data_IF_224243608938
#
_entry.id   IF_224243608938
#
_cell.length_a   1.000
_cell.length_b   1.000
_cell.length_c   1.000
_cell.angle_alpha   90.00
_cell.angle_beta   90.00
_cell.angle_gamma   90.00
#
_symmetry.space_group_name_H-M   'P 1'
#
loop_
_entity.id
_entity.type
_entity.pdbx_description
1 polymer ?
#
# COMPACT_ATOMS: atom_id res chain seq x y z
N UNK A 1 14.89 8.21 4.59
CA UNK A 1 14.91 7.91 2.96
C UNK A 1 15.35 8.68 2.06
N UNK A 2 15.50 8.32 0.62
CA UNK A 2 16.31 9.62 -0.26
C UNK A 2 15.51 8.88 -1.66
N UNK A 3 15.75 10.09 -2.79
CA UNK A 3 15.44 9.90 -3.73
C UNK A 3 15.54 10.90 -4.80
N UNK A 4 15.61 10.77 -6.15
CA UNK A 4 16.08 11.98 -7.30
C UNK A 4 14.58 12.19 -7.91
N UNK A 5 14.74 13.13 -8.84
CA UNK A 5 13.77 13.98 -9.48
C UNK A 5 14.61 14.06 -11.36
N UNK A 6 13.63 13.57 -12.01
CA UNK A 6 14.06 13.69 -13.50
C UNK A 6 14.23 15.40 -13.75
N UNK A 7 14.59 16.06 -13.70
CA UNK A 7 15.33 17.98 -14.61
C UNK A 7 13.88 18.08 -15.55
N UNK A 8 14.37 17.30 -16.61
CA UNK A 8 13.91 17.45 -17.83
C UNK A 8 13.45 15.85 -18.10
N UNK A 9 11.98 15.42 -17.50
CA UNK A 9 11.17 14.54 -17.91
C UNK A 9 10.59 14.36 -19.45
N UNK A 10 11.33 13.12 -20.06
CA UNK A 10 10.51 13.20 -21.66
C UNK A 10 9.28 12.70 -21.52
N UNK A 11 8.38 13.43 -22.79
CA UNK A 11 6.64 13.38 -23.23
C UNK A 11 6.59 11.43 -23.55
N UNK A 12 7.55 11.17 -23.69
CA UNK A 12 7.10 9.38 -24.34
C UNK A 12 7.74 8.57 -23.21
N UNK A 13 6.76 7.65 -23.09
CA UNK A 13 6.96 7.24 -21.50
C UNK A 13 7.90 6.22 -21.38
N UNK A 14 8.60 5.28 -22.77
CA UNK A 14 9.59 4.59 -22.62
C UNK A 14 11.02 5.35 -22.61
N UNK A 15 11.12 6.94 -22.79
CA UNK A 15 12.24 7.41 -23.11
C UNK A 15 12.47 7.70 -21.26
N UNK A 16 11.35 7.88 -20.42
CA UNK A 16 11.13 8.72 -19.47
C UNK A 16 11.43 7.17 -18.21
N UNK A 17 10.91 6.56 -18.38
CA UNK A 17 11.68 4.98 -17.80
C UNK A 17 13.13 4.50 -18.14
N UNK A 18 13.85 4.51 -19.45
CA UNK A 18 14.80 4.51 -19.73
C UNK A 18 15.77 5.34 -19.16
N UNK A 19 15.07 6.83 -19.11
CA UNK A 19 16.20 7.68 -18.21
C UNK A 19 16.07 7.78 -17.36
N UNK A 20 15.17 7.06 -16.32
CA UNK A 20 15.18 6.92 -14.73
C UNK A 20 15.50 6.00 -14.44
N UNK A 21 15.55 4.68 -14.87
CA UNK A 21 16.82 3.47 -14.96
C UNK A 21 17.85 4.09 -15.05
N UNK A 22 18.76 4.59 -15.77
CA UNK A 22 19.90 5.16 -15.79
C UNK A 22 20.65 6.09 -14.77
N UNK A 23 19.35 7.20 -14.08
CA UNK A 23 19.73 8.06 -13.52
C UNK A 23 19.59 7.20 -11.59
N UNK A 24 18.66 6.40 -12.13
CA UNK A 24 19.01 5.13 -10.79
C UNK A 24 20.06 4.46 -10.33
N UNK A 25 20.74 4.02 -11.31
CA UNK A 25 22.07 3.51 -11.30
C UNK A 25 23.53 4.92 -10.84
N UNK A 26 23.21 5.74 -11.54
CA UNK A 26 23.90 6.58 -10.70
C UNK A 26 23.76 7.06 -9.10
N UNK A 27 22.24 6.91 -8.87
CA UNK A 27 22.19 7.83 -7.14
C UNK A 27 22.48 6.28 -6.88
N UNK A 28 22.04 5.19 -7.15
CA UNK A 28 22.52 3.95 -6.04
C UNK A 28 24.60 3.89 -6.09
N UNK A 29 25.06 4.27 -7.03
CA UNK A 29 26.61 4.20 -7.42
C UNK A 29 27.10 5.34 -6.47
N UNK A 30 26.40 6.46 -6.24
CA UNK A 30 26.69 7.87 -5.93
C UNK A 30 26.54 7.23 -3.96
N UNK A 31 25.95 6.55 -3.67
CA UNK A 31 25.26 6.17 -2.56
C UNK A 31 26.74 5.16 -1.51
N UNK A 32 27.07 3.82 -2.70
CA UNK A 32 27.53 2.86 -2.25
C UNK A 32 29.01 3.95 -2.24
N UNK A 33 29.73 4.78 -3.11
CA UNK A 33 30.77 5.74 -2.84
C UNK A 33 30.99 6.07 -1.38
N UNK A 34 29.97 6.72 -0.87
CA UNK A 34 29.73 6.97 0.66
C UNK A 34 29.50 6.19 1.74
N UNK A 35 29.09 5.09 1.30
CA UNK A 35 28.97 3.83 2.32
C UNK A 35 29.93 2.97 2.68
N UNK A 36 29.93 3.05 4.17
CA UNK A 36 31.44 1.82 4.62
C UNK A 36 31.01 0.58 3.91
N UNK A 37 31.73 -0.17 3.43
CA UNK A 37 32.26 -1.56 3.40
C UNK A 37 32.61 -2.25 4.55
N UNK A 38 32.66 -3.65 3.96
CA UNK A 38 33.09 -5.19 4.78
C UNK A 38 34.04 -5.55 3.36
N UNK A 39 35.30 -5.90 3.73
CA UNK A 39 36.35 -6.88 2.76
C UNK A 39 35.71 -8.43 3.23
N UNK A 40 36.52 -9.26 2.53
CA UNK A 40 36.43 -10.61 2.52
C UNK A 40 36.94 -11.15 3.76
N UNK A 41 37.91 -10.54 4.61
CA UNK A 41 38.35 -10.64 5.70
C UNK A 41 37.24 -10.28 7.32
N UNK A 42 36.16 -9.57 6.78
CA UNK A 42 35.03 -9.18 7.42
C UNK A 42 35.50 -8.10 8.42
N UNK A 43 36.49 -7.35 7.74
CA UNK A 43 36.63 -5.42 8.20
C UNK A 43 36.02 -4.95 7.41
N UNK A 44 35.70 -3.37 8.15
CA UNK A 44 35.12 -2.96 7.72
C UNK A 44 35.80 -1.65 7.08
N UNK A 45 35.73 -1.36 5.80
CA UNK A 45 36.85 -0.33 4.80
C UNK A 45 35.85 0.94 4.82
N UNK A 46 36.22 2.41 5.25
CA UNK A 46 35.82 3.37 5.29
C UNK A 46 36.20 3.70 3.93
N UNK A 47 35.31 4.81 2.95
CA UNK A 47 35.93 5.23 1.83
C UNK A 47 36.69 6.49 1.88
N UNK A 48 37.95 6.16 1.31
CA UNK A 48 38.85 7.28 1.99
C UNK A 48 39.06 8.51 1.05
N UNK A 49 38.17 9.17 0.51
CA UNK A 49 37.57 10.52 0.54
C UNK A 49 36.82 10.72 1.23
N UNK A 50 35.95 9.97 1.78
CA UNK A 50 35.04 10.92 2.99
C UNK A 50 35.12 10.96 4.25
N UNK A 51 35.18 11.93 4.78
CA UNK A 51 34.97 12.14 6.40
C UNK A 51 33.64 12.44 7.16
N UNK A 52 33.93 11.39 8.17
CA UNK A 52 32.89 10.65 8.78
C UNK A 52 33.35 11.11 10.29
N UNK A 53 31.94 11.92 10.93
CA UNK A 53 31.50 12.50 12.54
C UNK A 53 31.73 10.96 12.81
N UNK A 54 30.71 9.67 12.42
CA UNK A 54 29.94 8.69 13.48
C UNK A 54 30.76 7.83 13.41
N UNK A 55 30.43 6.68 13.80
CA UNK A 55 31.26 5.51 13.86
C UNK A 55 30.66 4.21 12.40
N UNK A 56 31.68 3.46 11.96
CA UNK A 56 31.48 2.97 10.73
C UNK A 56 30.17 2.05 10.56
N UNK A 57 29.35 2.67 9.85
CA UNK A 57 28.42 2.03 9.46
C UNK A 57 28.12 1.36 8.16
N UNK A 58 28.42 0.02 7.57
CA UNK A 58 28.41 -0.74 6.51
C UNK A 58 26.91 -1.16 6.02
N UNK A 59 26.19 -1.29 6.65
CA UNK A 59 24.73 -1.09 6.62
C UNK A 59 23.93 -0.22 5.80
N UNK A 60 23.74 -0.36 4.64
CA UNK A 60 22.74 0.30 3.52
C UNK A 60 22.13 -0.89 2.99
N UNK A 61 20.89 -0.83 2.74
CA UNK A 61 19.91 -1.39 2.07
C UNK A 61 18.44 -0.70 1.29
N UNK A 62 18.14 -1.21 0.15
CA UNK A 62 17.48 0.08 -0.55
C UNK A 62 15.81 -1.54 -1.12
N UNK A 63 14.69 -0.32 -1.22
CA UNK A 63 13.60 -1.11 -1.67
C UNK A 63 13.12 0.53 -2.16
N UNK A 64 13.38 -0.13 -3.81
CA UNK A 64 12.78 0.92 -4.70
C UNK A 64 11.21 0.23 -4.63
N UNK A 65 10.74 2.10 -4.29
CA UNK A 65 9.56 2.19 -4.61
C UNK A 65 8.41 1.43 -5.76
N UNK A 66 7.25 1.35 -5.36
CA UNK A 66 6.40 0.67 -6.41
C UNK A 66 7.49 -1.24 -6.86
N UNK A 67 8.00 -1.55 -6.05
CA UNK A 67 8.03 -2.72 -6.18
C UNK A 67 8.68 -3.74 -7.48
N UNK A 68 9.02 -2.80 -8.47
CA UNK A 68 9.61 -3.26 -9.73
C UNK A 68 10.35 -4.02 -9.41
N UNK A 69 10.68 -5.49 -10.44
CA UNK A 69 11.79 -6.48 -9.54
C UNK A 69 12.86 -5.81 -10.57
N UNK A 70 12.52 -4.73 -11.97
CA UNK A 70 13.92 -4.40 -12.48
C UNK A 70 14.34 -3.18 -11.46
N UNK A 71 14.08 -2.63 -11.03
CA UNK A 71 14.74 -1.18 -10.23
C UNK A 71 15.42 -2.18 -9.19
N UNK A 72 15.54 -3.09 -8.33
CA UNK A 72 15.78 -3.88 -7.49
C UNK A 72 16.95 -4.34 -8.48
N UNK A 73 16.98 -5.33 -9.47
CA UNK A 73 18.15 -5.84 -10.16
C UNK A 73 18.82 -4.60 -10.50
N UNK A 74 18.53 -3.51 -11.03
CA UNK A 74 19.49 -2.11 -11.35
C UNK A 74 20.38 -2.52 -9.70
N UNK A 75 19.79 -2.20 -8.97
CA UNK A 75 20.38 -2.10 -7.44
C UNK A 75 21.78 -3.03 -7.26
N UNK A 76 21.08 -4.05 -7.37
CA UNK A 76 21.99 -5.19 -6.72
C UNK A 76 23.66 -5.69 -7.76
N UNK A 77 22.89 -5.17 -9.05
CA UNK A 77 24.04 -4.95 -10.12
C UNK A 77 25.10 -4.22 -10.02
N UNK A 78 24.63 -3.23 -9.64
CA UNK A 78 25.36 -1.84 -9.11
C UNK A 78 26.16 -2.10 -7.99
N UNK A 79 25.62 -2.80 -6.57
CA UNK A 79 26.08 -3.68 -5.63
C UNK A 79 26.68 -4.28 -5.87
N UNK A 80 27.06 -5.27 -6.49
CA UNK A 80 28.10 -6.71 -7.21
C UNK A 80 29.45 -5.97 -8.04
N UNK A 81 28.45 -4.82 -8.96
CA UNK A 81 29.98 -4.43 -9.77
C UNK A 81 30.53 -3.31 -8.53
N UNK A 82 29.92 -2.73 -7.55
CA UNK A 82 30.55 -2.20 -6.50
C UNK A 82 31.74 -2.94 -5.62
N UNK A 83 31.59 -4.29 -5.74
CA UNK A 83 32.14 -5.29 -4.34
C UNK A 83 31.45 -4.62 -2.91
N UNK A 84 29.89 -4.31 -3.23
CA UNK A 84 29.43 -4.19 -2.17
C UNK A 84 28.91 -5.32 -1.02
N UNK A 85 29.66 -5.99 0.35
CA UNK A 85 29.29 -6.92 0.95
C UNK A 85 27.80 -7.54 0.67
N UNK A 86 26.73 -6.89 0.63
CA UNK A 86 25.61 -7.01 0.66
C UNK A 86 25.56 -8.15 -1.14
N UNK A 87 25.85 -7.23 -1.69
CA UNK A 87 25.65 -8.22 -2.93
C UNK A 87 24.36 -7.92 -4.11
N UNK A 88 23.79 -9.12 -4.05
CA UNK A 88 22.56 -9.67 -4.67
C UNK A 88 21.40 -9.39 -3.53
N UNK A 89 21.39 -9.06 -2.15
CA UNK A 89 21.03 -8.95 -1.06
C UNK A 89 20.71 -7.62 -0.56
N UNK A 90 21.37 -6.62 -1.16
CA UNK A 90 21.15 -5.21 -1.04
C UNK A 90 20.08 -4.77 -1.64
N UNK A 91 19.10 -5.06 -2.50
CA UNK A 91 17.79 -4.52 -2.53
C UNK A 91 16.96 -6.21 -3.05
N UNK A 92 15.47 -5.66 -1.92
CA UNK A 92 14.64 -6.55 -1.94
C UNK A 92 14.12 -6.83 -3.28
N UNK A 93 13.52 -7.66 -3.42
CA UNK A 93 12.49 -7.79 -4.33
C UNK A 93 12.80 -7.52 -6.01
N UNK A 94 14.05 -8.53 -6.33
CA UNK A 94 15.44 -8.55 -7.24
C UNK A 94 14.37 -10.09 -8.12
N UNK A 95 14.84 -9.97 -9.21
CA UNK A 95 14.06 -11.31 -9.91
C UNK A 95 14.76 -12.52 -9.82
N UNK A 96 16.27 -12.44 -9.24
CA UNK A 96 16.74 -13.73 -8.47
C UNK A 96 16.16 -13.85 -6.88
N UNK A 97 15.86 -12.78 -6.72
CA UNK A 97 15.55 -13.22 -5.29
C UNK A 97 13.88 -13.56 -4.77
N UNK A 98 13.24 -12.69 -4.35
CA UNK A 98 11.52 -12.96 -3.98
C UNK A 98 11.09 -11.90 -4.77
N UNK A 99 9.86 -12.35 -5.50
CA UNK A 99 9.09 -11.36 -5.90
C UNK A 99 7.59 -11.45 -4.73
N UNK A 100 7.58 -10.26 -4.32
CA UNK A 100 6.40 -9.75 -3.08
C UNK A 100 5.22 -9.99 -3.35
N UNK A 101 4.78 -9.45 -4.68
CA UNK A 101 3.38 -9.67 -5.44
C UNK A 101 2.99 -11.45 -5.43
N UNK A 102 4.09 -11.68 -5.85
CA UNK A 102 3.78 -13.50 -6.27
C UNK A 102 3.77 -14.15 -5.31
N UNK A 103 4.50 -14.14 -4.01
CA UNK A 103 4.46 -15.12 -3.38
C UNK A 103 3.42 -14.22 -2.06
N UNK A 104 3.16 -12.94 -2.25
CA UNK A 104 2.21 -12.68 -1.08
C UNK A 104 2.78 -12.87 0.22
N UNK A 105 3.41 -12.79 1.00
CA UNK A 105 3.55 -12.67 2.51
C UNK A 105 3.49 -12.30 3.55
N UNK A 106 3.53 -10.59 2.66
CA UNK A 106 3.06 -9.66 4.02
C UNK A 106 1.38 -9.72 3.91
N UNK A 107 0.62 -10.08 2.89
CA UNK A 107 -0.64 -10.02 2.93
C UNK A 107 -1.31 -11.47 3.31
N UNK A 108 -0.34 -12.66 3.63
CA UNK A 108 -0.77 -14.03 3.94
C UNK A 108 -0.70 -13.86 5.41
N UNK A 109 0.68 -13.27 5.86
CA UNK A 109 0.94 -13.09 7.49
C UNK A 109 0.02 -12.11 8.24
N UNK A 110 -0.36 -11.02 7.71
CA UNK A 110 -1.02 -9.84 7.86
C UNK A 110 -2.40 -11.01 8.11
N UNK A 111 -3.19 -11.98 6.99
CA UNK A 111 -4.19 -12.75 6.95
C UNK A 111 -4.63 -13.67 8.30
N UNK A 112 -3.38 -14.47 8.93
CA UNK A 112 -3.73 -15.23 9.99
C UNK A 112 -3.62 -14.56 11.17
N UNK A 113 -2.97 -13.25 10.96
CA UNK A 113 -3.61 -12.28 12.14
C UNK A 113 -4.65 -11.59 12.10
N UNK A 114 -5.67 -11.68 10.74
CA UNK A 114 -6.66 -11.53 11.20
C UNK A 114 -7.74 -12.68 11.57
N UNK A 115 -7.29 -13.63 11.26
CA UNK A 115 -8.09 -15.07 11.17
C UNK A 115 -8.19 -15.35 12.84
N UNK A 116 -6.81 -15.00 13.72
CA UNK A 116 -6.65 -15.23 15.17
C UNK A 116 -7.53 -13.91 15.62
N UNK A 117 -7.64 -12.71 15.42
CA UNK A 117 -8.87 -12.27 16.06
C UNK A 117 -9.81 -12.46 16.04
N UNK A 118 -10.09 -12.68 14.68
CA UNK A 118 -11.70 -12.70 14.54
C UNK A 118 -12.27 -14.32 15.37
N UNK A 119 -11.23 -15.65 15.05
CA UNK A 119 -11.69 -16.81 15.92
C UNK A 119 -11.37 -16.37 17.38
N UNK A 120 -10.74 -15.06 18.10
CA UNK A 120 -10.92 -14.98 19.68
C UNK A 120 -12.35 -14.77 19.99
N UNK A 121 -12.81 -13.79 18.65
CA UNK A 121 -14.25 -13.28 18.61
C UNK A 121 -15.08 -14.26 18.44
N UNK A 122 -15.19 -15.18 18.44
CA UNK A 122 -15.85 -16.83 17.57
C UNK A 122 -16.25 -17.01 16.62
N UNK A 123 -15.82 -16.22 15.35
CA UNK A 123 -15.88 -16.41 14.26
C UNK A 123 -14.71 -16.85 13.27
N UNK A 124 -14.95 -17.52 12.33
CA UNK A 124 -13.94 -17.79 11.23
C UNK A 124 -14.28 -16.78 9.75
N UNK A 125 -13.01 -16.35 9.73
CA UNK A 125 -13.62 -15.31 8.34
C UNK A 125 -13.15 -16.62 7.09
N UNK A 126 -12.62 -17.46 7.12
CA UNK A 126 -12.58 -18.50 5.94
C UNK A 126 -14.00 -19.16 5.29
N UNK A 127 -14.84 -18.63 6.59
CA UNK A 127 -16.56 -19.18 6.81
C UNK A 127 -17.13 -18.96 6.48
N UNK A 128 -17.42 -17.35 7.90
CA UNK A 128 -18.42 -16.65 7.78
C UNK A 128 -18.37 -15.28 6.96
N UNK A 129 -19.38 -14.78 6.31
CA UNK A 129 -19.32 -13.71 5.55
C UNK A 129 -18.41 -12.77 6.09
N UNK A 130 -17.57 -11.65 5.29
CA UNK A 130 -17.12 -10.91 6.29
C UNK A 130 -17.11 -9.54 5.49
N UNK A 131 -17.67 -8.53 6.35
CA UNK A 131 -17.64 -7.29 5.47
C UNK A 131 -16.37 -5.98 5.94
N UNK A 132 -15.84 -5.87 4.41
CA UNK A 132 -14.39 -5.38 4.66
C UNK A 132 -14.11 -3.77 3.75
N UNK A 133 -13.85 -2.83 4.39
CA UNK A 133 -13.34 -1.67 3.89
C UNK A 133 -12.13 -1.85 3.43
N UNK A 134 -11.37 -0.82 2.52
CA UNK A 134 -9.69 -1.31 2.42
C UNK A 134 -8.92 -0.08 1.50
N UNK A 135 -7.90 0.13 2.13
CA UNK A 135 -7.05 0.87 1.50
C UNK A 135 -5.76 0.39 0.04
N UNK A 136 -6.06 0.59 -1.42
CA UNK A 136 -5.29 -0.32 -1.76
C UNK A 136 -5.87 -0.32 -3.16
N UNK A 137 -5.65 -1.05 -4.23
CA UNK A 137 -6.22 -1.70 -5.06
C UNK A 137 -5.96 -2.95 -5.62
N UNK A 138 -6.35 -3.50 -6.65
CA UNK A 138 -6.17 -5.57 -7.17
C UNK A 138 -4.75 -5.13 -7.32
N UNK A 139 -4.27 -4.47 -8.04
CA UNK A 139 -2.83 -4.33 -9.17
C UNK A 139 -1.77 -3.92 -7.73
N UNK A 140 -1.76 -4.02 -6.37
CA UNK A 140 -1.17 -3.65 -5.54
C UNK A 140 -0.85 -5.05 -4.56
N UNK A 141 0.69 -5.31 -4.39
CA UNK A 141 0.76 -6.32 -3.46
C UNK A 141 -0.39 -6.94 -2.29
N UNK A 142 0.04 -6.07 -1.14
CA UNK A 142 -0.67 -6.45 -0.11
C UNK A 142 -2.16 -6.81 -0.03
N UNK A 143 -2.62 -5.17 -0.64
CA UNK A 143 -4.27 -5.35 -0.58
C UNK A 143 -4.74 -6.42 -2.05
N UNK A 144 -4.06 -6.79 -3.02
CA UNK A 144 -5.01 -7.80 -4.20
C UNK A 144 -4.32 -9.34 -3.41
N UNK A 145 -3.23 -9.24 -2.89
CA UNK A 145 -3.30 -10.69 -2.21
C UNK A 145 -4.28 -10.87 -0.96
N UNK A 146 -4.48 -9.76 -0.10
CA UNK A 146 -5.37 -9.85 1.34
C UNK A 146 -6.60 -10.28 0.78
N UNK A 147 -7.05 -9.29 -0.26
CA UNK A 147 -8.36 -9.30 -0.70
C UNK A 147 -8.61 -10.85 -1.22
N UNK A 148 -7.71 -11.55 -1.66
CA UNK A 148 -8.23 -13.21 -2.13
C UNK A 148 -7.63 -14.03 -1.31
N UNK A 149 -7.45 -13.88 0.27
CA UNK A 149 -7.13 -14.56 1.37
C UNK A 149 -8.79 -15.40 1.45
N UNK A 150 -9.75 -14.83 1.78
CA UNK A 150 -10.77 -15.66 1.51
C UNK A 150 -11.93 -15.23 0.58
N UNK A 151 -12.75 -16.53 0.07
CA UNK A 151 -13.60 -16.19 -0.71
C UNK A 151 -15.08 -15.71 -0.22
N UNK A 152 -15.20 -15.67 1.34
CA UNK A 152 -16.16 -14.85 1.98
C UNK A 152 -16.19 -13.36 2.31
N UNK A 153 -14.92 -12.56 1.58
CA UNK A 153 -15.38 -11.31 1.80
C UNK A 153 -16.34 -10.81 1.05
N UNK A 154 -17.26 -9.75 1.44
CA UNK A 154 -17.70 -8.84 1.42
C UNK A 154 -16.93 -7.21 1.38
N UNK A 155 -15.95 -6.94 0.06
CA UNK A 155 -15.55 -5.64 -0.01
C UNK A 155 -16.93 -5.17 -0.24
N UNK A 156 -17.01 -4.19 0.62
CA UNK A 156 -17.91 -2.78 0.91
C UNK A 156 -17.63 -1.58 -0.22
N UNK A 157 -16.17 -1.05 0.35
CA UNK A 157 -15.67 0.00 -0.56
C UNK A 157 -14.15 -0.46 -0.31
N UNK A 158 -13.35 0.49 -1.54
CA UNK A 158 -11.94 0.21 -1.28
C UNK A 158 -11.55 2.21 -2.13
N UNK A 159 -10.76 2.13 -1.57
CA UNK A 159 -9.76 3.15 -2.41
C UNK A 159 -8.25 3.54 -2.46
N UNK A 160 -7.88 3.92 -3.42
CA UNK A 160 -6.69 4.51 -3.40
C UNK A 160 -6.16 6.04 -3.95
N UNK A 161 -5.15 5.94 -4.40
CA UNK A 161 -4.85 7.30 -4.69
C UNK A 161 -5.46 8.07 -5.80
N UNK A 162 -6.27 7.25 -6.92
CA UNK A 162 -6.73 7.95 -7.57
C UNK A 162 -8.50 7.70 -7.91
N UNK A 163 -9.00 6.46 -7.20
CA UNK A 163 -10.30 5.98 -7.05
C UNK A 163 -10.86 5.49 -5.81
N UNK A 164 -12.14 5.40 -5.73
CA UNK A 164 -13.24 5.28 -4.61
C UNK A 164 -13.74 3.76 -5.56
N UNK A 165 -13.93 2.94 -4.72
CA UNK A 165 -14.76 2.16 -4.68
C UNK A 165 -15.84 1.88 -4.09
N UNK A 166 -17.20 1.12 -4.46
CA UNK A 166 -18.40 1.27 -3.64
C UNK A 166 -19.00 0.07 -4.45
N UNK A 167 -19.56 -1.24 -3.55
CA UNK A 167 -20.62 -1.96 -3.76
C UNK A 167 -21.07 -2.05 -2.46
N UNK A 168 -22.67 -1.89 -2.33
CA UNK A 168 -23.54 -2.02 -1.03
C UNK A 168 -23.82 -3.33 -1.06
N UNK A 169 -23.99 -4.40 -1.30
CA UNK A 169 -24.18 -5.38 -0.83
C UNK A 169 -23.37 -6.53 -2.33
N UNK A 170 -22.35 -6.95 -1.94
CA UNK A 170 -21.43 -7.69 -3.37
C UNK A 170 -21.92 -8.99 -2.67
N UNK A 171 -21.77 -9.68 -3.62
CA UNK A 171 -22.17 -11.24 -3.51
C UNK A 171 -20.39 -12.11 -4.03
N UNK A 172 -20.17 -12.62 -2.34
CA UNK A 172 -18.79 -12.79 -2.03
C UNK A 172 -18.20 -13.59 -2.81
N UNK A 173 -18.67 -14.28 -3.54
CA UNK A 173 -18.46 -15.72 -4.75
C UNK A 173 -17.62 -15.30 -5.83
N UNK A 174 -18.78 -13.79 -6.86
CA UNK A 174 -18.33 -13.41 -7.52
C UNK A 174 -17.91 -12.86 -7.76
N UNK A 175 -17.77 -11.33 -6.56
CA UNK A 175 -16.40 -10.53 -6.28
C UNK A 175 -15.34 -11.17 -6.54
N UNK A 176 -15.15 -12.14 -5.48
CA UNK A 176 -13.51 -12.82 -5.39
C UNK A 176 -13.53 -13.43 -6.99
N UNK A 177 -14.10 -13.85 -7.93
CA UNK A 177 -13.66 -14.28 -9.17
C UNK A 177 -12.80 -12.97 -9.91
N UNK A 178 -13.93 -11.82 -9.79
CA UNK A 178 -13.72 -10.57 -10.43
C UNK A 178 -12.31 -9.76 -9.54
N UNK A 179 -12.19 -9.73 -8.33
CA UNK A 179 -11.07 -9.29 -7.77
C UNK A 179 -9.91 -10.24 -7.91
N UNK A 180 -9.97 -11.37 -8.86
CA UNK A 180 -9.00 -12.02 -9.22
C UNK A 180 -8.52 -11.81 -10.04
N UNK A 181 -9.60 -11.91 -11.16
CA UNK A 181 -9.58 -11.02 -12.44
C UNK A 181 -8.19 -9.91 -12.91
N UNK A 182 -8.69 -9.03 -11.85
CA UNK A 182 -7.98 -7.47 -11.32
C UNK A 182 -6.47 -8.02 -11.05
N UNK A 183 -6.93 -9.06 -10.35
CA UNK A 183 -4.88 -9.12 -9.76
C UNK A 183 -4.38 -9.55 -10.76
N UNK A 184 -4.80 -10.32 -11.62
CA UNK A 184 -3.79 -11.26 -12.90
C UNK A 184 -3.75 -10.51 -13.91
N UNK A 185 -4.39 -9.25 -13.93
CA UNK A 185 -4.68 -8.16 -14.85
C UNK A 185 -3.17 -7.45 -14.71
N UNK A 186 -2.17 -6.51 -15.56
CA UNK A 186 -1.25 -5.77 -15.16
C UNK A 186 -1.64 -4.82 -15.17
N UNK A 187 -1.70 -3.89 -14.51
CA UNK A 187 -2.05 -2.39 -14.31
C UNK A 187 -3.24 -2.05 -14.44
N UNK A 188 -4.04 -3.06 -13.61
CA UNK A 188 -5.67 -3.28 -13.67
C UNK A 188 -5.77 -1.96 -12.75
N UNK A 189 -7.06 -1.16 -12.35
CA UNK A 189 -7.42 -0.12 -11.26
C UNK A 189 -8.81 -0.31 -11.11
N UNK A 190 -9.42 0.29 -10.26
CA UNK A 190 -10.83 -0.07 -9.89
C UNK A 190 -11.62 0.14 -11.13
N UNK A 191 -11.21 1.01 -12.29
CA UNK A 191 -12.34 1.29 -13.47
C UNK A 191 -12.10 0.18 -14.33
N UNK A 192 -11.40 -0.73 -14.24
CA UNK A 192 -10.91 -2.16 -14.60
C UNK A 192 -12.45 -3.14 -14.24
N UNK A 193 -13.09 -2.69 -13.21
CA UNK A 193 -14.21 -4.04 -12.51
C UNK A 193 -15.04 -3.66 -13.38
N UNK A 194 -15.75 -5.19 -13.17
CA UNK A 194 -16.93 -4.84 -14.43
C UNK A 194 -17.95 -4.25 -13.74
N UNK A 195 -19.23 -3.86 -14.04
CA UNK A 195 -19.95 -2.62 -13.78
C UNK A 195 -20.88 -3.58 -13.58
N UNK A 196 -21.31 -4.65 -14.11
CA UNK A 196 -21.96 -5.90 -13.88
C UNK A 196 -22.10 -6.57 -12.82
N UNK A 197 -21.35 -7.00 -12.23
CA UNK A 197 -21.16 -7.08 -10.72
C UNK A 197 -20.82 -6.17 -9.73
N UNK A 198 -21.16 -5.03 -9.66
CA UNK A 198 -21.11 -4.07 -8.62
C UNK A 198 -22.84 -4.41 -8.34
N UNK A 199 -23.05 -4.44 -6.72
CA UNK A 199 -24.53 -4.10 -6.21
C UNK A 199 -25.25 -2.58 -6.71
N UNK A 200 -26.18 -2.64 -6.47
CA UNK A 200 -27.04 -1.68 -7.11
C UNK A 200 -26.94 -0.07 -6.36
N UNK A 201 -26.90 0.50 -6.99
CA UNK A 201 -26.32 1.78 -6.23
C UNK A 201 -24.39 2.28 -6.46
N UNK A 202 -24.17 1.19 -6.30
CA UNK A 202 -22.89 0.95 -6.21
C UNK A 202 -22.17 1.21 -7.22
N UNK A 203 -20.75 1.67 -7.44
CA UNK A 203 -19.61 2.44 -8.91
C UNK A 203 -18.24 2.74 -8.26
N UNK A 204 -17.47 2.91 -9.20
CA UNK A 204 -16.43 3.44 -9.52
C UNK A 204 -16.36 5.35 -9.24
N UNK A 205 -15.77 5.68 -8.84
CA UNK A 205 -16.03 7.27 -8.65
C UNK A 205 -13.67 7.50 -8.69
N UNK A 206 -13.92 8.73 -9.21
CA UNK A 206 -12.62 9.14 -9.04
C UNK A 206 -12.90 10.05 -7.81
N UNK A 207 -11.02 9.87 -6.64
CA UNK A 207 -11.26 10.03 -5.46
C UNK A 207 -11.10 11.87 -5.39
N UNK A 208 -10.71 12.53 -6.61
CA UNK A 208 -10.32 14.00 -6.53
C UNK A 208 -12.02 14.73 -7.34
N UNK A 209 -13.25 13.96 -6.95
CA UNK A 209 -14.41 14.25 -7.96
C UNK A 209 -15.17 15.30 -7.00
N UNK A 210 -15.18 16.45 -7.58
CA UNK A 210 -15.61 17.83 -6.54
C UNK A 210 -17.37 17.40 -6.08
N UNK A 211 -18.22 16.27 -7.01
CA UNK A 211 -19.31 15.92 -6.49
C UNK A 211 -19.67 15.01 -6.80
N UNK A 212 -19.90 13.75 -5.99
CA UNK A 212 -20.71 12.19 -5.79
C UNK A 212 -21.91 12.15 -5.70
N UNK A 213 -22.64 12.09 -6.80
CA UNK A 213 -24.37 11.87 -6.28
C UNK A 213 -24.47 10.38 -6.10
N UNK A 214 -24.92 10.52 -4.84
CA UNK A 214 -24.92 8.95 -3.71
C UNK A 214 -26.06 8.79 -3.85
N UNK A 215 -26.47 7.36 -4.42
CA UNK A 215 -27.68 6.66 -4.33
C UNK A 215 -28.20 6.23 -2.63
N UNK A 216 -29.36 5.76 -2.92
CA UNK A 216 -29.84 5.44 -1.39
C UNK A 216 -29.44 4.53 -0.81
N UNK A 217 -28.78 3.34 -1.61
CA UNK A 217 -28.07 1.89 -1.01
C UNK A 217 -26.85 2.70 -1.17
N UNK A 218 -25.85 3.61 -1.36
CA UNK A 218 -24.73 4.30 -1.08
C UNK A 218 -24.58 5.21 0.07
N UNK A 219 -25.78 6.23 0.25
CA UNK A 219 -25.95 6.87 1.37
C UNK A 219 -26.61 5.86 2.50
N UNK A 220 -27.17 4.84 2.67
CA UNK A 220 -27.40 3.73 3.83
C UNK A 220 -25.55 3.15 4.02
N UNK A 221 -25.13 2.43 3.01
CA UNK A 221 -23.89 2.36 3.53
C UNK A 221 -22.46 2.99 3.93
N UNK A 222 -22.66 4.14 3.74
CA UNK A 222 -21.75 5.60 4.35
C UNK A 222 -22.63 6.73 5.66
N UNK A 223 -23.77 5.88 5.82
CA UNK A 223 -24.53 6.59 6.79
C UNK A 223 -24.73 7.77 6.77
N UNK A 224 -25.09 8.50 5.65
CA UNK A 224 -25.41 9.89 5.28
C UNK A 224 -26.40 10.10 4.73
N UNK A 225 -27.22 11.38 4.88
CA UNK A 225 -28.59 11.22 4.23
C UNK A 225 -28.06 12.61 3.16
N UNK A 226 -26.98 13.44 2.97
CA UNK A 226 -26.42 13.82 1.93
C UNK A 226 -26.80 13.08 0.52
N UNK A 227 -27.00 13.83 -0.52
CA UNK A 227 -27.17 13.61 -1.94
C UNK A 227 -26.61 13.60 -2.29
N UNK A 228 -24.93 14.15 -2.26
CA UNK A 228 -23.95 15.01 -3.08
C UNK A 228 -22.29 14.91 -1.65
N UNK A 229 -21.61 14.31 -2.16
CA UNK A 229 -20.57 14.27 -1.59
C UNK A 229 -19.13 14.30 -2.40
N UNK A 230 -17.61 15.27 -1.63
CA UNK A 230 -16.76 15.51 -2.58
C UNK A 230 -16.24 14.17 -2.51
N UNK A 231 -15.07 13.33 -3.59
CA UNK A 231 -14.76 12.17 -3.15
C UNK A 231 -13.71 12.30 -1.69
N UNK A 232 -13.09 13.12 -1.49
CA UNK A 232 -12.70 13.16 0.11
C UNK A 232 -13.28 12.54 0.86
N UNK A 233 -14.61 13.50 0.66
CA UNK A 233 -15.68 13.32 2.33
C UNK A 233 -16.01 11.59 2.10
N UNK A 234 -16.62 11.38 1.17
CA UNK A 234 -16.67 10.00 0.74
C UNK A 234 -15.84 8.88 1.12
N UNK A 235 -13.96 9.44 0.99
CA UNK A 235 -13.26 8.19 1.49
C UNK A 235 -12.97 8.49 3.01
N UNK A 236 -13.26 10.05 3.77
CA UNK A 236 -13.29 10.02 4.98
C UNK A 236 -14.63 9.19 5.80
N UNK A 237 -15.96 9.16 4.92
CA UNK A 237 -17.23 7.90 5.18
C UNK A 237 -16.58 6.74 5.70
N UNK A 238 -16.29 6.31 4.39
CA UNK A 238 -15.38 4.85 4.74
C UNK A 238 -14.76 4.42 5.58
N UNK A 239 -13.98 5.33 5.82
CA UNK A 239 -13.00 5.13 7.39
C UNK A 239 -13.86 4.90 8.25
N UNK A 240 -14.76 5.53 8.19
CA UNK A 240 -16.22 5.70 9.59
C UNK A 240 -16.79 4.36 9.49
N UNK A 241 -16.91 3.67 8.30
CA UNK A 241 -17.90 3.00 8.33
C UNK A 241 -17.55 1.50 9.40
N UNK A 242 -19.17 0.93 10.18
CA UNK A 242 -19.31 0.24 10.72
C UNK A 242 -19.20 -1.12 10.38
N UNK A 243 -18.19 -1.77 10.26
CA UNK A 243 -17.44 -3.22 9.26
C UNK A 243 -16.66 -4.13 10.20
N UNK A 244 -16.35 -5.28 9.68
CA UNK A 244 -15.91 -6.15 10.34
C UNK A 244 -14.45 -6.08 10.26
N UNK A 245 -14.15 -5.98 9.18
CA UNK A 245 -12.39 -5.65 9.04
C UNK A 245 -12.04 -4.18 8.03
N UNK A 246 -11.03 -3.95 8.47
CA UNK A 246 -10.68 -2.56 7.64
C UNK A 246 -8.89 -3.56 7.15
N UNK A 247 -9.14 -3.24 6.05
CA UNK A 247 -7.93 -4.21 5.25
C UNK A 247 -6.54 -3.04 5.12
N UNK A 248 -5.63 -2.47 5.27
CA UNK A 248 -4.49 -1.04 5.05
C UNK A 248 -3.72 -2.18 4.28
N UNK A 249 -3.85 -2.15 3.07
CA UNK A 249 -3.09 -2.50 1.92
C UNK A 249 -2.28 -1.33 0.81
N UNK A 250 -2.57 -0.01 1.32
CA UNK A 250 -1.79 1.01 0.27
C UNK A 250 -1.00 1.58 1.12
N UNK A 251 -0.12 2.66 0.66
CA UNK A 251 0.56 3.66 1.12
C UNK A 251 -0.08 4.69 1.57
N UNK A 252 -0.04 5.27 2.88
CA UNK A 252 -0.37 6.63 3.57
C UNK A 252 -0.84 6.21 4.84
N UNK A 253 -0.70 7.34 6.08
CA UNK A 253 -1.71 7.52 7.05
C UNK A 253 -2.37 8.00 7.34
N UNK A 254 -3.67 7.26 7.75
CA UNK A 254 -5.30 7.12 7.53
C UNK A 254 -5.69 7.62 8.79
N UNK A 255 -5.61 6.82 9.36
CA UNK A 255 -5.84 7.01 11.10
C UNK A 255 -4.55 7.24 12.18
N UNK A 256 -5.23 8.47 12.90
CA UNK A 256 -4.29 9.10 14.01
C UNK A 256 -4.92 9.49 15.08
N UNK A 257 -3.69 9.48 16.38
CA UNK A 257 -4.88 9.58 17.52
C UNK A 257 -5.56 11.20 17.65
N UNK A 258 -6.31 10.94 18.95
CA UNK A 258 -7.08 12.24 18.84
C UNK A 258 -6.58 13.67 19.46
N UNK A 259 -5.30 12.60 20.42
CA UNK A 259 -4.19 13.56 20.68
C UNK A 259 -3.08 14.14 20.07
N UNK A 260 -3.07 13.46 18.26
CA UNK A 260 -2.36 13.97 17.87
C UNK A 260 -2.98 14.88 16.41
N UNK A 261 -1.98 15.94 16.07
CA UNK A 261 -2.20 17.22 15.21
C UNK A 261 -1.72 16.21 13.74
N UNK A 262 -2.40 16.99 12.75
CA UNK A 262 -1.85 16.60 11.59
C UNK A 262 -0.76 17.16 10.92
N UNK A 263 0.17 17.67 11.78
CA UNK A 263 1.49 18.03 11.56
C UNK A 263 2.77 16.84 12.25
N UNK A 264 1.78 16.19 13.55
CA UNK A 264 2.75 15.22 13.85
C UNK A 264 2.79 14.33 12.78
N UNK A 265 1.56 14.10 12.15
CA UNK A 265 1.70 12.57 11.49
C UNK A 265 2.78 12.47 10.08
N UNK A 266 2.97 13.60 9.88
CA UNK A 266 4.09 14.26 8.60
C UNK A 266 3.56 13.55 7.69
N UNK A 267 2.63 13.14 7.08
CA UNK A 267 1.48 12.46 5.86
C UNK A 267 0.88 13.35 5.74
N UNK A 268 1.53 14.69 4.83
CA UNK A 268 0.27 15.53 3.91
C UNK A 268 -0.57 15.55 3.40
N UNK A 269 0.01 14.63 2.26
CA UNK A 269 -1.19 13.82 1.14
C UNK A 269 -2.33 13.55 1.50
N UNK A 270 -2.46 12.98 2.92
CA UNK A 270 -3.95 12.06 3.39
C UNK A 270 -4.70 13.20 4.21
N UNK A 271 -4.10 14.68 4.24
CA UNK A 271 -4.72 15.24 5.85
C UNK A 271 -6.47 15.58 5.83
N UNK A 272 -6.91 15.72 4.27
CA UNK A 272 -7.96 15.76 4.16
C UNK A 272 -8.87 14.59 4.76
N UNK A 273 -8.28 13.21 4.27
CA UNK A 273 -8.82 12.47 4.22
C UNK A 273 -8.82 11.65 5.78
N UNK A 274 -8.00 11.71 6.67
CA UNK A 274 -7.60 11.40 8.12
C UNK A 274 -8.36 11.35 8.59
N UNK A 275 -8.80 10.33 9.69
CA UNK A 275 -9.61 10.28 10.73
C UNK A 275 -9.29 10.20 11.79
N UNK A 276 -9.98 10.43 12.94
CA UNK A 276 -9.20 10.33 14.49
C UNK A 276 -9.52 8.82 14.84
N UNK A 277 -8.92 7.89 15.71
CA UNK A 277 -9.21 7.05 16.07
C UNK A 277 -10.66 6.60 17.02
N UNK A 278 -11.12 7.74 17.60
CA UNK A 278 -12.53 7.62 18.17
C UNK A 278 -13.31 7.60 17.26
N UNK A 279 -13.22 7.91 15.93
CA UNK A 279 -14.31 7.53 14.96
C UNK A 279 -13.91 6.71 13.70
N UNK A 280 -13.31 5.43 14.02
CA UNK A 280 -13.37 4.04 13.73
C UNK A 280 -13.60 3.40 14.03
N UNK A 281 -14.50 2.54 13.62
CA UNK A 281 -15.48 1.43 14.01
C UNK A 281 -15.75 0.45 14.14
N UNK A 282 -14.36 0.11 13.38
CA UNK A 282 -13.97 -1.46 12.62
C UNK A 282 -14.09 -2.40 13.42
N UNK A 283 -14.00 -3.51 13.62
CA UNK A 283 -14.32 -4.61 14.30
C UNK A 283 -12.78 -5.11 14.66
N UNK A 284 -11.84 -5.12 13.20
CA UNK A 284 -10.58 -5.65 13.53
C UNK A 284 -9.74 -4.47 12.11
N UNK A 285 -8.65 -4.55 12.71
CA UNK A 285 -7.82 -3.66 11.33
C UNK A 285 -6.38 -4.88 10.86
N UNK A 286 -6.70 -5.00 9.96
CA UNK A 286 -5.63 -5.56 8.95
C UNK A 286 -4.86 -4.58 8.42
N UNK A 287 -3.19 -4.58 8.97
CA UNK A 287 -2.09 -3.89 8.37
C UNK A 287 -1.14 -4.64 7.75
N UNK A 288 -0.97 -4.23 6.15
CA UNK A 288 0.38 -5.03 5.60
C UNK A 288 0.93 -3.64 4.93
N UNK A 289 0.42 -2.57 4.89
CA UNK A 289 1.59 -1.25 4.98
C UNK A 289 1.83 -0.66 5.47
N UNK A 290 2.95 0.11 5.54
CA UNK A 290 3.40 1.04 6.68
C UNK A 290 3.01 2.15 6.54
N UNK A 291 2.58 1.99 8.08
CA UNK A 291 2.12 3.51 9.13
C UNK A 291 0.19 3.47 8.34
N UNK A 292 -0.12 2.53 8.40
CA UNK A 292 -1.65 3.04 7.89
C UNK A 292 -2.60 3.74 9.03
N UNK A 293 -2.02 3.37 10.23
CA UNK A 293 -1.92 4.22 11.31
C UNK A 293 -1.17 5.11 12.65
N UNK A 294 -1.29 5.96 13.15
CA UNK A 294 -0.18 5.92 14.12
C UNK A 294 0.03 5.13 15.20
N UNK A 295 1.14 5.01 15.98
CA UNK A 295 1.62 4.57 16.64
C UNK A 295 0.88 4.64 17.65
N UNK A 296 0.39 5.99 18.21
CA UNK A 296 -0.51 6.31 19.18
C UNK A 296 -2.26 6.01 19.08
N UNK A 297 -2.04 6.05 17.77
CA UNK A 297 -3.52 5.77 17.14
C UNK A 297 -3.79 4.16 17.64
N UNK A 298 -2.49 3.11 17.58
CA UNK A 298 -2.72 1.96 17.53
C UNK A 298 -3.07 1.26 19.22
N UNK A 299 -2.28 2.54 20.13
CA UNK A 299 -2.81 2.20 21.58
C UNK A 299 -3.83 2.87 22.23
N UNK A 300 -4.43 3.85 21.42
CA UNK A 300 -6.22 4.08 21.48
C UNK A 300 -7.00 3.35 21.06
N UNK A 301 -6.59 2.43 20.18
CA UNK A 301 -7.80 1.54 19.87
C UNK A 301 -7.67 -0.09 20.32
#
# INVERSE_FOLDING_TARGET
KGGFVLKNTPAEREEAILKSKKHYRRFISAMLEITDNIDVQGKVQTPGHVITYDDPDPYLVVAPDKGTADFSDIANEVSEKSGFWLGDAFASGGSIGYDHRKEGITARGGWECVKLHFSEMGRNVQTDTTSVIGVGDMSGDVFGNGMLQSKTIQLKAAFNHMHIFLDPDPDPESSWHERKRLFEMQGSTWTDYSTNLISSGGGVYERQAKSIELSPEVKDLLGTDEENLKGIEVVRRILQMDVDLLWLGGIGTFIKSDLESEFHVGDQANNEVRINSSECRVNVIGEGANLGLTQLARIEL
#
